data_IF_211091818756
#
_entry.id   IF_211091818756
#
_cell.length_a   1.000
_cell.length_b   1.000
_cell.length_c   1.000
_cell.angle_alpha   90.00
_cell.angle_beta   90.00
_cell.angle_gamma   90.00
#
_symmetry.space_group_name_H-M   'P 1'
#
loop_
_entity.id
_entity.type
_entity.pdbx_description
1 polymer ?
#
# COMPACT_ATOMS: atom_id res chain seq x y z
N UNK A 1 0.52 -1.93 12.87
CA UNK A 1 -0.82 -1.15 11.79
C UNK A 1 -0.86 -0.12 13.24
N UNK A 2 -1.10 0.73 12.88
CA UNK A 2 -2.18 1.88 13.57
C UNK A 2 -3.75 1.60 13.30
N UNK A 3 -5.05 1.69 14.71
CA UNK A 3 -6.20 1.68 14.19
C UNK A 3 -6.45 3.18 14.13
N UNK A 4 -7.32 3.15 12.92
CA UNK A 4 -7.88 4.91 12.29
C UNK A 4 -9.69 4.72 11.92
N UNK A 5 -9.77 5.92 11.25
CA UNK A 5 -11.51 5.83 11.67
C UNK A 5 -11.56 6.78 10.03
N UNK A 6 -11.99 6.22 9.19
CA UNK A 6 -12.29 7.29 7.32
C UNK A 6 -10.87 7.70 7.27
N UNK A 7 -9.65 7.30 7.42
CA UNK A 7 -8.62 6.93 6.65
C UNK A 7 -7.88 5.48 6.67
N UNK A 8 -6.86 5.50 5.79
CA UNK A 8 -5.93 4.05 5.57
C UNK A 8 -6.44 2.90 4.95
N UNK A 9 -6.20 1.73 5.31
CA UNK A 9 -7.18 0.67 4.45
C UNK A 9 -7.95 0.31 5.19
N UNK A 10 -9.07 -0.67 4.92
CA UNK A 10 -10.36 -0.92 5.14
C UNK A 10 -9.95 -2.04 6.30
N UNK A 11 -10.05 -1.84 7.41
CA UNK A 11 -10.05 -2.92 8.42
C UNK A 11 -10.46 -4.33 8.04
N UNK A 12 -11.89 -4.04 7.73
CA UNK A 12 -12.71 -5.83 7.67
C UNK A 12 -11.72 -6.19 6.37
N UNK A 13 -11.21 -5.86 5.51
CA UNK A 13 -10.54 -6.19 4.59
C UNK A 13 -9.17 -6.98 4.93
N UNK A 14 -8.79 -5.91 5.25
CA UNK A 14 -7.27 -6.30 5.80
C UNK A 14 -7.60 -7.71 7.13
N UNK A 15 -8.73 -7.73 7.59
CA UNK A 15 -8.96 -8.90 8.64
C UNK A 15 -9.49 -10.05 8.00
N UNK A 16 -9.86 -9.81 7.01
CA UNK A 16 -10.80 -11.09 6.22
C UNK A 16 -9.68 -11.64 5.29
N UNK A 17 -8.54 -10.74 5.18
CA UNK A 17 -7.93 -11.45 3.97
C UNK A 17 -6.71 -12.09 4.63
N UNK A 18 -6.01 -12.45 3.70
CA UNK A 18 -4.36 -12.67 4.51
C UNK A 18 -3.03 -12.10 3.83
N UNK A 19 -2.77 -10.91 4.98
CA UNK A 19 -1.91 -10.30 4.63
C UNK A 19 -0.34 -10.61 4.90
N UNK A 20 0.45 -10.35 3.79
CA UNK A 20 1.80 -10.51 3.71
C UNK A 20 2.95 -9.43 3.86
N UNK A 21 3.74 -9.53 4.57
CA UNK A 21 5.13 -8.30 4.55
C UNK A 21 5.83 -8.72 3.68
N UNK A 22 6.17 -8.14 2.94
CA UNK A 22 7.47 -7.97 1.60
C UNK A 22 8.41 -7.27 1.16
N UNK A 23 9.24 -7.74 0.07
CA UNK A 23 9.74 -6.63 -0.55
C UNK A 23 9.51 -6.73 -1.92
N UNK A 24 9.87 -6.05 -2.91
CA UNK A 24 9.60 -5.63 -4.48
C UNK A 24 10.01 -7.12 -5.15
N UNK A 25 9.14 -7.81 -6.13
CA UNK A 25 9.17 -9.03 -7.15
C UNK A 25 9.69 -8.14 -8.48
N UNK A 26 8.43 -7.25 -8.72
CA UNK A 26 8.65 -7.08 -10.22
C UNK A 26 6.98 -7.48 -10.26
N UNK A 27 6.58 -6.48 -10.98
CA UNK A 27 5.22 -6.39 -11.91
C UNK A 27 4.60 -5.82 -10.62
N UNK A 28 4.64 -5.57 -9.77
CA UNK A 28 3.57 -4.47 -8.72
C UNK A 28 3.07 -3.22 -9.44
N UNK A 29 1.53 -3.14 -9.22
CA UNK A 29 0.87 -1.87 -9.23
C UNK A 29 0.42 -1.40 -8.49
N UNK A 30 -0.10 0.04 -8.32
CA UNK A 30 -0.68 0.79 -6.97
C UNK A 30 -1.84 1.58 -7.84
N UNK A 31 -2.89 1.49 -7.72
CA UNK A 31 -3.36 2.85 -7.84
C UNK A 31 -3.63 3.97 -6.78
N UNK A 32 -2.85 5.50 -6.81
CA UNK A 32 -2.88 5.93 -5.53
C UNK A 32 -4.24 7.11 -5.15
N UNK A 33 -4.77 7.13 -6.05
CA UNK A 33 -5.73 7.69 -6.26
C UNK A 33 -7.67 7.26 -7.02
N UNK A 34 -8.53 7.59 -5.81
CA UNK A 34 -9.69 6.51 -6.40
C UNK A 34 -10.35 7.53 -7.98
N UNK A 35 -10.51 6.05 -9.00
CA UNK A 35 -10.97 6.39 -10.24
C UNK A 35 -9.78 6.35 -11.13
N UNK A 36 -8.43 6.90 -10.67
CA UNK A 36 -7.14 6.84 -11.27
C UNK A 36 -7.14 5.89 -11.32
N UNK A 37 -5.22 6.12 -12.73
CA UNK A 37 -5.06 4.59 -13.29
C UNK A 37 -4.35 3.79 -12.87
N UNK A 38 -4.14 2.61 -12.62
CA UNK A 38 -3.76 1.81 -11.70
C UNK A 38 -1.89 2.08 -12.54
N UNK A 39 -0.78 2.10 -11.98
CA UNK A 39 0.49 2.59 -12.44
C UNK A 39 1.53 0.94 -11.75
N UNK A 40 2.76 1.08 -12.42
CA UNK A 40 3.93 0.18 -12.26
C UNK A 40 4.17 1.01 -10.97
N UNK A 41 4.72 0.14 -9.67
CA UNK A 41 5.46 0.37 -8.90
C UNK A 41 6.88 0.88 -9.15
N UNK A 42 7.44 0.19 -9.87
CA UNK A 42 8.33 0.95 -10.42
C UNK A 42 8.62 2.28 -11.30
N UNK A 43 7.59 3.16 -11.80
CA UNK A 43 7.00 3.99 -12.38
C UNK A 43 6.86 4.98 -11.31
N UNK A 44 6.31 4.77 -10.10
CA UNK A 44 6.13 5.36 -9.13
C UNK A 44 7.20 5.74 -8.23
N UNK A 45 8.34 4.72 -7.84
CA UNK A 45 9.44 4.93 -7.60
C UNK A 45 10.33 5.83 -8.24
N UNK A 46 10.02 5.85 -9.45
CA UNK A 46 11.44 6.84 -10.07
C UNK A 46 10.63 8.04 -10.27
N UNK A 47 9.41 8.63 -10.07
CA UNK A 47 8.63 9.51 -9.87
C UNK A 47 9.17 10.42 -8.42
N UNK A 48 9.36 9.45 -7.79
CA UNK A 48 9.23 9.97 -6.04
C UNK A 48 11.40 9.94 -5.59
N UNK A 49 11.70 10.12 -6.73
CA UNK A 49 13.37 9.39 -7.03
C UNK A 49 14.03 8.57 -5.64
N UNK A 50 13.43 7.71 -5.38
CA UNK A 50 13.94 7.00 -4.46
C UNK A 50 14.85 6.16 -5.44
N UNK A 51 16.32 5.94 -4.42
CA UNK A 51 17.26 5.49 -4.69
C UNK A 51 17.29 3.93 -5.20
N UNK A 52 17.69 3.42 -6.29
CA UNK A 52 17.67 1.64 -6.35
C UNK A 52 18.23 0.94 -5.25
N UNK A 53 18.82 1.43 -4.55
CA UNK A 53 19.65 0.95 -3.33
C UNK A 53 18.27 0.59 -2.19
N UNK A 54 17.39 1.33 -2.75
CA UNK A 54 16.43 1.54 -1.43
C UNK A 54 15.37 0.79 -2.23
N UNK A 55 14.68 0.54 -3.29
CA UNK A 55 13.69 0.22 -4.26
C UNK A 55 13.38 -1.41 -3.75
N UNK A 56 14.62 -1.87 -3.61
CA UNK A 56 14.85 -3.49 -3.54
C UNK A 56 14.54 -3.82 -1.68
N UNK A 57 14.88 -2.98 -1.42
CA UNK A 57 14.41 -2.95 0.55
C UNK A 57 12.89 -2.30 0.67
N UNK A 58 12.33 -1.52 -0.16
CA UNK A 58 11.23 -0.76 0.25
C UNK A 58 9.94 -1.85 0.94
N UNK A 59 9.66 -2.06 2.16
CA UNK A 59 8.79 -3.02 2.81
C UNK A 59 6.87 -2.74 2.04
N UNK A 60 6.94 -3.97 1.47
CA UNK A 60 5.24 -3.87 1.22
C UNK A 60 4.57 -4.79 1.71
N UNK A 61 3.23 -4.19 1.57
CA UNK A 61 1.97 -4.83 2.13
C UNK A 61 0.86 -5.47 0.88
N UNK A 62 0.79 -6.61 1.24
CA UNK A 62 -0.48 -7.54 0.02
C UNK A 62 -1.25 -7.84 0.85
N UNK A 63 -2.34 -7.86 0.46
CA UNK A 63 -3.51 -8.38 0.87
C UNK A 63 -4.46 -9.17 -0.31
N UNK A 64 -4.77 -10.69 0.03
CA UNK A 64 -4.94 -12.00 -0.51
C UNK A 64 -4.05 -11.54 -2.16
N UNK A 65 -2.83 -11.41 -2.13
CA UNK A 65 -1.99 -11.58 -3.24
C UNK A 65 -1.77 -10.11 -3.84
N UNK A 66 -2.69 -9.10 -3.70
CA UNK A 66 -3.19 -7.59 -4.08
C UNK A 66 -2.03 -6.53 -3.42
N UNK A 67 -1.17 -5.89 -3.81
CA UNK A 67 -0.58 -4.93 -3.29
C UNK A 67 -1.58 -3.80 -2.55
N UNK A 68 -1.21 -3.85 -1.49
CA UNK A 68 -2.21 -3.01 -0.59
C UNK A 68 -1.40 -1.32 -0.38
N UNK A 69 0.04 -1.38 -0.17
CA UNK A 69 0.84 -0.61 0.77
C UNK A 69 2.26 -0.62 0.28
N UNK A 70 2.73 0.42 -0.37
CA UNK A 70 4.18 0.59 -0.53
C UNK A 70 4.81 1.29 0.28
N UNK A 71 5.71 0.91 1.43
CA UNK A 71 6.36 2.71 2.50
C UNK A 71 6.62 3.49 1.34
N UNK A 72 6.46 4.64 1.75
CA UNK A 72 6.79 6.02 1.68
C UNK A 72 5.95 6.43 0.27
N UNK A 73 5.78 5.93 -0.37
CA UNK A 73 4.70 5.75 -1.87
C UNK A 73 3.36 6.09 -1.54
N UNK A 74 2.77 4.93 -1.22
CA UNK A 74 1.02 5.41 -0.76
C UNK A 74 0.31 3.64 -0.40
N UNK A 75 -0.88 3.84 -0.43
CA UNK A 75 -2.05 2.95 -0.12
C UNK A 75 -2.66 2.80 -1.87
N UNK A 76 -3.19 1.59 -1.58
CA UNK A 76 -3.91 1.36 -2.81
C UNK A 76 -5.50 2.08 -2.62
N UNK A 77 -5.76 2.78 -3.80
CA UNK A 77 -7.14 3.14 -3.32
C UNK A 77 -8.63 2.64 -3.56
N UNK A 78 -8.51 1.41 -4.03
CA UNK A 78 -9.42 0.40 -4.03
C UNK A 78 -9.74 0.05 -2.58
N UNK A 79 -8.83 -0.21 -1.81
CA UNK A 79 -8.75 -0.33 -0.39
C UNK A 79 -9.00 0.46 0.73
N UNK A 80 -9.24 1.77 0.57
CA UNK A 80 -9.17 2.79 1.35
C UNK A 80 -10.64 2.86 2.39
N UNK A 81 -10.43 3.33 3.34
CA UNK A 81 -11.15 3.20 4.43
C UNK A 81 -12.19 4.44 4.00
N UNK A 82 -14.04 4.31 3.93
CA UNK A 82 -14.42 5.54 3.29
C UNK A 82 -14.40 6.27 4.85
N UNK A 83 -15.60 7.66 4.88
CA UNK A 83 -15.85 8.01 5.43
C UNK A 83 -16.23 7.56 7.35
N UNK A 84 -16.15 7.27 8.27
CA UNK A 84 -16.70 6.76 9.31
C UNK A 84 -16.28 4.89 8.98
N UNK A 85 -15.61 4.82 8.34
CA UNK A 85 -15.31 3.27 8.36
C UNK A 85 -14.26 3.37 9.00
N UNK A 86 -14.14 1.82 9.86
CA UNK A 86 -12.09 1.42 10.44
C UNK A 86 -11.69 1.36 9.69
N UNK A 87 -10.62 1.30 9.98
CA UNK A 87 -9.42 1.84 8.99
C UNK A 87 -7.81 1.58 9.66
N UNK A 88 -6.94 0.70 8.57
CA UNK A 88 -5.40 0.87 9.34
C UNK A 88 -4.38 1.69 8.90
N UNK A 89 -3.23 1.83 9.23
CA UNK A 89 -2.28 2.72 8.46
C UNK A 89 -1.19 1.80 8.84
N UNK A 90 -0.76 1.00 8.20
CA UNK A 90 0.66 0.48 7.93
C UNK A 90 1.86 1.72 8.60
N UNK A 91 2.39 1.33 8.43
CA UNK A 91 3.81 2.24 9.60
C UNK A 91 5.58 1.28 9.48
N UNK A 92 5.91 2.18 8.83
CA UNK A 92 7.60 1.65 9.10
C UNK A 92 8.29 2.02 10.61
N UNK A 93 8.87 0.70 11.22
CA UNK A 93 8.97 0.83 12.48
C UNK A 93 10.30 1.32 12.49
N UNK A 94 11.19 1.73 13.42
CA UNK A 94 12.30 2.53 12.94
C UNK A 94 13.14 3.50 13.62
#
# INVERSE_FOLDING_TARGET
MEAVTGVGLKRDVMAAGEVTLGVRQGGERLRLHPGGPHRSLKNLLQEQAIPPWQRDRLPLLWCDGRLAWAAGIGLEADLLAAPGEAGVLPRVAG
#
